data_IF_773165710324
#
_entry.id   IF_773165710324
#
_cell.length_a   1.000
_cell.length_b   1.000
_cell.length_c   1.000
_cell.angle_alpha   90.00
_cell.angle_beta   90.00
_cell.angle_gamma   90.00
#
_symmetry.space_group_name_H-M   'P 1'
#
loop_
_entity.id
_entity.type
_entity.pdbx_description
1 polymer ?
#
# COMPACT_ATOMS: atom_id res chain seq x y z
N UNK A 1 43.41 34.55 -99.55
CA UNK A 1 42.16 34.23 -98.88
C UNK A 1 41.01 34.23 -99.95
N UNK A 2 40.28 33.19 -99.81
CA UNK A 2 39.08 32.66 -100.27
C UNK A 2 38.06 33.92 -99.70
N UNK A 3 37.48 34.75 -100.51
CA UNK A 3 36.08 35.40 -100.11
C UNK A 3 35.03 34.94 -100.34
N UNK A 4 34.10 35.03 -99.02
CA UNK A 4 33.11 34.56 -99.01
C UNK A 4 32.25 34.85 -100.02
N UNK A 5 31.08 34.19 -100.50
CA UNK A 5 30.24 35.24 -101.57
C UNK A 5 28.88 35.37 -101.25
N UNK A 6 27.79 35.94 -101.45
CA UNK A 6 26.76 36.54 -100.57
C UNK A 6 25.91 35.54 -99.99
N UNK A 7 26.18 34.14 -100.80
CA UNK A 7 24.79 33.69 -100.69
C UNK A 7 25.36 32.79 -99.60
N UNK A 8 26.68 32.86 -99.18
CA UNK A 8 27.57 31.90 -98.20
C UNK A 8 26.75 32.54 -96.95
N UNK A 9 26.70 34.29 -96.90
CA UNK A 9 26.91 34.51 -95.61
C UNK A 9 25.26 34.92 -95.36
N UNK A 10 24.44 34.78 -96.46
CA UNK A 10 23.36 34.25 -96.04
C UNK A 10 22.93 33.06 -95.81
N UNK A 11 23.44 31.95 -95.90
CA UNK A 11 23.47 30.40 -95.47
C UNK A 11 23.69 30.41 -94.41
N UNK A 12 24.63 30.86 -93.45
CA UNK A 12 25.18 31.27 -92.13
C UNK A 12 24.77 32.36 -91.33
N UNK A 13 23.72 33.05 -91.87
CA UNK A 13 22.68 33.84 -91.33
C UNK A 13 21.65 33.00 -90.84
N UNK A 14 20.88 31.92 -91.86
CA UNK A 14 19.99 31.27 -91.84
C UNK A 14 20.07 29.61 -90.63
N UNK A 15 21.28 29.56 -90.69
CA UNK A 15 21.88 28.29 -89.52
C UNK A 15 22.04 29.07 -88.18
N UNK A 16 22.51 29.94 -88.48
CA UNK A 16 22.40 30.63 -86.42
C UNK A 16 20.95 30.92 -85.96
N UNK A 17 20.52 31.42 -87.31
CA UNK A 17 18.80 32.01 -86.85
C UNK A 17 18.26 30.68 -86.28
N UNK A 18 18.55 29.57 -86.88
CA UNK A 18 17.45 28.47 -86.75
C UNK A 18 18.13 27.55 -85.55
N UNK A 19 19.41 27.83 -85.41
CA UNK A 19 20.24 27.40 -84.11
C UNK A 19 19.65 27.84 -82.97
N UNK A 20 19.56 29.35 -82.60
CA UNK A 20 19.11 30.33 -81.90
C UNK A 20 17.69 29.90 -81.40
N UNK A 21 17.01 29.60 -82.49
CA UNK A 21 15.44 29.75 -82.49
C UNK A 21 15.08 28.06 -82.00
N UNK A 22 16.19 27.01 -82.08
CA UNK A 22 16.19 25.77 -81.55
C UNK A 22 16.39 25.92 -80.20
N UNK A 23 17.47 26.34 -79.85
CA UNK A 23 17.69 26.25 -78.70
C UNK A 23 16.87 27.22 -77.48
N UNK A 24 16.17 28.27 -78.30
CA UNK A 24 14.85 28.99 -77.19
C UNK A 24 14.03 27.86 -76.96
N UNK A 25 13.41 27.16 -78.11
CA UNK A 25 12.63 25.90 -77.85
C UNK A 25 12.84 25.30 -77.18
N UNK A 26 14.21 24.63 -76.61
CA UNK A 26 14.77 23.81 -76.35
C UNK A 26 14.39 23.77 -74.52
N UNK A 27 14.90 25.38 -74.21
CA UNK A 27 14.88 25.77 -73.13
C UNK A 27 13.39 26.24 -72.37
N UNK A 28 12.69 26.41 -73.03
CA UNK A 28 11.22 26.90 -72.77
C UNK A 28 10.51 25.77 -71.85
N UNK A 29 11.09 23.91 -71.90
CA UNK A 29 9.89 23.59 -71.46
C UNK A 29 10.22 22.97 -70.22
N UNK A 30 11.41 23.33 -69.45
CA UNK A 30 11.63 22.88 -67.91
C UNK A 30 10.64 23.52 -66.84
N UNK A 31 10.43 24.62 -66.81
CA UNK A 31 9.80 25.43 -66.13
C UNK A 31 8.24 24.95 -65.36
N UNK A 32 7.82 23.90 -66.04
CA UNK A 32 6.29 23.70 -66.05
C UNK A 32 6.56 22.00 -65.28
N UNK A 33 7.50 21.09 -65.74
CA UNK A 33 7.79 19.72 -64.75
C UNK A 33 8.81 20.41 -63.69
N UNK A 34 9.61 21.46 -63.62
CA UNK A 34 9.65 21.56 -62.20
C UNK A 34 8.91 22.28 -61.30
N UNK A 35 7.88 22.86 -61.29
CA UNK A 35 6.82 23.22 -61.02
C UNK A 35 6.09 22.13 -60.64
N UNK A 36 5.70 21.43 -61.17
CA UNK A 36 5.06 19.96 -60.70
C UNK A 36 6.14 18.70 -60.13
N UNK A 37 7.08 18.85 -60.27
CA UNK A 37 7.94 18.28 -59.14
C UNK A 37 8.43 18.77 -57.97
N UNK A 38 8.45 20.10 -57.34
CA UNK A 38 8.42 20.94 -56.42
C UNK A 38 7.18 20.81 -55.90
N UNK A 39 5.70 20.72 -56.22
CA UNK A 39 4.25 20.74 -55.78
C UNK A 39 3.96 19.30 -55.48
N UNK A 40 5.19 18.26 -55.77
CA UNK A 40 4.62 16.69 -55.25
C UNK A 40 5.52 16.50 -54.26
N UNK A 41 6.49 17.21 -54.02
CA UNK A 41 7.98 17.42 -53.56
C UNK A 41 7.30 17.71 -51.98
N UNK A 42 6.48 18.93 -51.82
CA UNK A 42 6.08 19.75 -50.96
C UNK A 42 4.63 18.57 -50.22
N UNK A 43 4.10 18.23 -51.57
CA UNK A 43 2.91 17.25 -50.73
C UNK A 43 3.33 16.13 -50.00
N UNK A 44 4.37 15.79 -50.51
CA UNK A 44 5.16 14.20 -49.55
C UNK A 44 5.63 14.79 -48.24
N UNK A 45 6.22 15.69 -48.17
CA UNK A 45 7.01 15.98 -47.01
C UNK A 45 5.99 16.64 -46.12
N UNK A 46 4.63 17.42 -46.61
CA UNK A 46 3.72 17.29 -45.72
C UNK A 46 2.75 16.41 -44.92
N UNK A 47 3.03 15.15 -46.52
CA UNK A 47 2.28 14.09 -45.76
C UNK A 47 3.24 13.19 -44.75
N UNK A 48 4.59 13.33 -45.07
CA UNK A 48 5.35 12.25 -43.96
C UNK A 48 5.61 13.61 -42.46
N UNK A 49 5.19 14.52 -42.53
CA UNK A 49 5.35 15.34 -41.15
C UNK A 49 3.77 15.00 -40.59
N UNK A 50 2.81 14.81 -41.41
CA UNK A 50 1.71 14.85 -40.54
C UNK A 50 1.56 13.28 -39.71
N UNK A 51 2.38 12.21 -40.92
CA UNK A 51 2.21 10.79 -40.20
C UNK A 51 3.02 10.86 -38.97
N UNK A 52 4.17 12.15 -38.70
CA UNK A 52 4.84 12.10 -37.90
C UNK A 52 4.54 12.39 -36.41
N UNK A 53 3.60 13.26 -36.89
CA UNK A 53 2.68 14.18 -35.63
C UNK A 53 1.48 13.49 -34.83
N UNK A 54 0.78 12.45 -36.11
CA UNK A 54 -0.36 11.48 -35.84
C UNK A 54 0.75 10.01 -34.72
N UNK A 55 1.93 9.89 -35.77
CA UNK A 55 2.49 8.55 -34.84
C UNK A 55 3.16 9.47 -33.60
N UNK A 56 3.70 10.40 -32.75
CA UNK A 56 3.49 11.34 -31.96
C UNK A 56 2.74 11.40 -30.67
N UNK A 57 1.71 11.74 -31.58
CA UNK A 57 0.18 11.61 -30.42
C UNK A 57 -0.49 10.44 -30.45
N UNK A 58 -0.26 9.35 -31.12
CA UNK A 58 -0.41 7.81 -30.66
C UNK A 58 0.40 7.41 -29.93
N UNK A 59 1.70 7.19 -29.73
CA UNK A 59 2.45 7.31 -28.51
C UNK A 59 2.16 8.19 -27.22
N UNK A 60 2.33 9.17 -27.37
CA UNK A 60 1.28 9.84 -26.17
C UNK A 60 -0.41 9.14 -25.64
N UNK A 61 -1.06 8.68 -26.29
CA UNK A 61 -2.33 8.31 -25.79
C UNK A 61 -2.02 6.91 -25.71
N UNK A 62 -0.80 6.09 -26.36
CA UNK A 62 -0.98 4.81 -25.07
C UNK A 62 0.00 5.05 -24.30
N UNK A 63 1.35 5.99 -23.80
CA UNK A 63 1.67 6.27 -22.33
C UNK A 63 0.19 6.85 -21.52
N UNK A 64 -0.33 7.47 -22.15
CA UNK A 64 -1.47 8.04 -21.17
C UNK A 64 -2.70 6.85 -20.72
N UNK A 65 -2.75 5.79 -21.70
CA UNK A 65 -3.27 4.59 -21.62
C UNK A 65 -3.12 3.28 -20.60
N UNK A 66 -1.95 3.51 -20.66
CA UNK A 66 -1.35 2.17 -19.40
C UNK A 66 -0.57 3.08 -18.36
N UNK A 67 -0.43 4.74 -17.87
CA UNK A 67 -0.99 5.19 -16.91
C UNK A 67 -2.35 4.98 -16.23
N UNK A 68 -3.23 5.21 -17.16
CA UNK A 68 -4.17 4.61 -16.63
C UNK A 68 -4.28 3.45 -15.84
N UNK A 69 -3.93 2.13 -16.67
CA UNK A 69 -3.91 0.93 -16.26
C UNK A 69 -3.40 0.62 -15.24
N UNK A 70 -2.20 1.20 -15.00
CA UNK A 70 -1.30 1.40 -14.02
C UNK A 70 -2.17 1.85 -12.58
N UNK A 71 -2.46 2.99 -12.68
CA UNK A 71 -3.94 3.46 -11.63
C UNK A 71 -4.52 2.89 -11.69
N UNK A 72 -5.36 2.26 -12.33
CA UNK A 72 -6.65 1.45 -11.93
C UNK A 72 -5.97 -0.11 -11.37
N UNK A 73 -4.87 -0.86 -11.38
CA UNK A 73 -4.72 -1.37 -10.80
C UNK A 73 -3.84 -1.35 -10.16
N UNK A 74 -3.41 -0.25 -9.40
CA UNK A 74 -3.18 -0.26 -7.73
C UNK A 74 -3.95 0.24 -7.02
N UNK A 75 -5.39 1.16 -7.30
CA UNK A 75 -6.65 1.12 -6.58
C UNK A 75 -7.17 -0.25 -6.47
N UNK A 76 -7.06 -1.75 -7.42
CA UNK A 76 -7.57 -2.79 -7.53
C UNK A 76 -6.92 -3.13 -6.15
N UNK A 77 -5.28 -3.46 -6.15
CA UNK A 77 -4.44 -3.91 -5.22
C UNK A 77 -5.71 -3.24 -3.42
N UNK A 78 -5.42 -1.23 -3.94
CA UNK A 78 -6.37 -1.19 -2.42
C UNK A 78 -7.33 -1.62 -2.18
N UNK A 79 -8.02 -1.89 -2.46
CA UNK A 79 -9.32 -2.33 -1.92
C UNK A 79 -8.98 -3.58 -2.23
N UNK A 80 -8.46 -4.92 -2.70
CA UNK A 80 -8.25 -6.11 -2.46
C UNK A 80 -7.60 -6.02 -1.16
N UNK A 81 -6.34 -5.36 -0.75
CA UNK A 81 -5.90 -5.31 0.50
C UNK A 81 -6.90 -5.04 1.49
N UNK A 82 -7.68 -4.13 1.31
CA UNK A 82 -9.13 -3.17 2.32
C UNK A 82 -9.80 -4.61 2.53
N UNK A 83 -10.07 -5.31 1.78
CA UNK A 83 -11.21 -6.72 1.96
C UNK A 83 -10.82 -7.32 2.57
N UNK A 84 -9.79 -7.91 2.65
CA UNK A 84 -8.64 -8.62 3.15
C UNK A 84 -8.39 -8.68 4.73
N UNK A 85 -8.18 -7.16 4.96
CA UNK A 85 -8.05 -6.83 6.36
C UNK A 85 -9.68 -6.79 7.26
N UNK A 86 -10.67 -6.14 6.22
CA UNK A 86 -11.66 -6.54 7.13
C UNK A 86 -12.26 -7.71 7.34
N UNK A 87 -12.02 -8.55 6.35
CA UNK A 87 -12.40 -10.23 6.50
C UNK A 87 -11.42 -10.53 7.44
N UNK A 88 -10.22 -10.11 7.66
CA UNK A 88 -9.16 -10.36 9.16
C UNK A 88 -10.05 -10.39 9.97
N UNK A 89 -10.39 -8.93 10.26
CA UNK A 89 -11.47 -8.21 11.47
C UNK A 89 -12.62 -9.38 11.13
N UNK A 90 -13.07 -9.14 10.74
CA UNK A 90 -14.64 -9.95 11.05
C UNK A 90 -14.05 -11.73 11.65
N UNK A 91 -13.44 -12.39 11.02
CA UNK A 91 -12.79 -13.53 11.51
C UNK A 91 -12.32 -13.35 13.17
N UNK A 92 -11.89 -12.13 13.64
CA UNK A 92 -11.21 -11.84 14.52
C UNK A 92 -12.41 -11.28 15.82
N UNK A 93 -13.13 -10.99 15.36
CA UNK A 93 -14.72 -10.80 16.14
C UNK A 93 -15.73 -11.67 16.27
N UNK A 94 -15.60 -13.22 15.03
CA UNK A 94 -16.20 -14.10 15.28
C UNK A 94 -15.65 -14.82 16.24
N UNK A 95 -14.00 -15.13 16.26
CA UNK A 95 -13.39 -15.83 17.41
C UNK A 95 -13.60 -15.17 18.55
N UNK A 96 -13.51 -13.45 19.10
CA UNK A 96 -13.49 -12.85 20.32
C UNK A 96 -15.35 -13.68 21.10
N UNK A 97 -16.31 -13.16 19.79
CA UNK A 97 -17.27 -13.75 20.47
C UNK A 97 -17.17 -15.48 20.79
N UNK A 98 -16.30 -16.09 20.48
CA UNK A 98 -16.10 -17.35 20.88
C UNK A 98 -15.39 -17.74 21.99
N UNK A 99 -14.93 -16.52 22.24
CA UNK A 99 -14.27 -16.35 23.66
C UNK A 99 -14.87 -16.28 24.88
N UNK A 100 -15.23 -16.70 26.11
CA UNK A 100 -16.26 -16.93 27.03
C UNK A 100 -16.67 -15.87 27.47
N UNK A 101 -18.03 -15.43 27.57
CA UNK A 101 -18.02 -14.19 28.06
C UNK A 101 -17.93 -14.29 29.96
N UNK A 102 -17.69 -15.05 29.92
CA UNK A 102 -17.04 -14.87 31.46
C UNK A 102 -16.13 -14.16 31.91
N UNK A 103 -15.03 -14.41 30.63
CA UNK A 103 -13.67 -13.23 31.09
C UNK A 103 -14.20 -12.39 30.67
N UNK A 104 -15.47 -11.32 30.27
CA UNK A 104 -15.45 -10.24 30.11
C UNK A 104 -16.63 -9.38 31.51
N UNK A 105 -16.97 -10.54 31.69
CA UNK A 105 -17.96 -10.17 33.33
C UNK A 105 -16.95 -10.44 33.91
N UNK A 106 -16.30 -10.84 34.21
CA UNK A 106 -14.88 -10.87 35.11
C UNK A 106 -14.22 -10.07 35.44
N UNK A 107 -13.69 -9.36 34.24
CA UNK A 107 -12.90 -7.79 34.29
C UNK A 107 -14.28 -6.86 34.19
N UNK A 108 -15.73 -6.85 34.33
CA UNK A 108 -16.18 -6.05 34.36
C UNK A 108 -17.17 -5.55 35.77
N UNK A 109 -17.14 -6.86 36.42
CA UNK A 109 -17.43 -7.32 37.99
C UNK A 109 -15.75 -6.64 38.75
N UNK A 110 -14.74 -6.65 38.40
CA UNK A 110 -13.71 -6.12 38.77
C UNK A 110 -13.60 -4.54 38.55
N UNK A 111 -14.25 -3.80 38.01
CA UNK A 111 -13.87 -2.77 37.04
C UNK A 111 -14.84 -1.71 38.31
N UNK A 112 -16.17 -2.91 38.16
CA UNK A 112 -17.07 -2.33 39.80
C UNK A 112 -17.48 -2.19 41.21
N UNK A 113 -15.87 -2.62 41.02
CA UNK A 113 -15.82 -3.00 42.72
C UNK A 113 -16.39 -4.02 43.79
N UNK A 114 -16.72 -5.23 42.66
CA UNK A 114 -17.69 -6.03 43.08
C UNK A 114 -16.52 -7.41 43.63
N UNK A 115 -15.46 -7.57 42.74
CA UNK A 115 -14.48 -8.39 42.70
C UNK A 115 -12.93 -7.41 42.86
N UNK A 116 -12.20 -8.19 43.06
CA UNK A 116 -10.67 -7.52 43.36
C UNK A 116 -10.27 -8.64 42.02
N UNK A 117 -8.63 -7.47 41.88
CA UNK A 117 -8.09 -8.72 40.47
C UNK A 117 -6.91 -8.90 41.02
N UNK A 118 -6.99 -10.37 41.62
CA UNK A 118 -6.23 -11.23 42.18
C UNK A 118 -5.11 -11.46 41.47
N UNK A 119 -4.90 -11.63 40.05
CA UNK A 119 -3.83 -11.91 39.21
C UNK A 119 -2.41 -10.40 39.81
N UNK A 120 -2.97 -9.86 40.55
CA UNK A 120 -2.13 -8.40 41.11
C UNK A 120 -1.22 -9.19 42.24
N UNK A 121 -1.71 -9.95 42.98
CA UNK A 121 -0.83 -10.67 43.72
C UNK A 121 0.33 -11.87 43.40
N UNK A 122 1.67 -11.26 43.32
CA UNK A 122 2.94 -11.79 42.83
C UNK A 122 2.64 -13.46 43.25
N UNK A 123 2.62 -14.12 42.21
CA UNK A 123 2.60 -16.05 42.62
C UNK A 123 1.33 -15.95 42.35
N UNK A 124 0.15 -15.21 42.02
CA UNK A 124 -1.10 -15.36 41.48
C UNK A 124 -1.35 -15.80 39.97
N UNK A 125 -1.10 -14.35 38.91
CA UNK A 125 -0.90 -14.27 37.80
C UNK A 125 -2.79 -14.11 37.38
N UNK A 126 -2.86 -14.61 36.18
CA UNK A 126 -3.88 -14.85 35.11
C UNK A 126 -4.59 -16.51 35.45
N UNK A 127 -3.80 -17.13 35.76
CA UNK A 127 -4.01 -18.95 35.96
C UNK A 127 -4.33 -19.09 37.23
N UNK A 128 -3.75 -18.21 38.16
CA UNK A 128 -4.04 -18.47 39.85
C UNK A 128 -5.47 -17.52 40.06
N UNK A 129 -5.30 -16.78 39.51
CA UNK A 129 -6.84 -15.72 39.86
C UNK A 129 -7.79 -16.69 39.09
N UNK A 130 -7.98 -17.36 38.03
CA UNK A 130 -8.63 -17.90 37.22
C UNK A 130 -9.35 -19.22 38.71
N UNK A 131 -8.56 -19.92 38.98
CA UNK A 131 -8.92 -20.66 39.95
C UNK A 131 -9.29 -20.30 41.33
N UNK A 132 -8.62 -19.44 41.90
CA UNK A 132 -9.18 -18.71 42.89
C UNK A 132 -10.21 -18.49 42.82
N UNK A 133 -10.95 -17.87 41.71
CA UNK A 133 -12.33 -17.95 41.29
C UNK A 133 -13.62 -19.09 41.41
N UNK A 134 -12.56 -19.59 40.55
CA UNK A 134 -13.42 -21.03 40.71
C UNK A 134 -14.17 -21.99 41.79
N UNK A 135 -12.87 -21.41 42.96
CA UNK A 135 -12.35 -21.84 44.46
C UNK A 135 -13.44 -21.01 45.16
N UNK A 136 -14.14 -20.00 44.61
CA UNK A 136 -15.20 -19.11 44.85
C UNK A 136 -14.24 -17.89 45.88
N UNK A 137 -13.39 -17.38 45.56
CA UNK A 137 -12.64 -16.36 46.29
C UNK A 137 -12.14 -15.32 45.16
N UNK A 138 -12.69 -13.76 45.63
CA UNK A 138 -12.96 -13.32 44.27
C UNK A 138 -12.78 -11.94 45.02
N UNK A 139 -11.83 -11.54 46.36
CA UNK A 139 -11.53 -10.51 46.61
C UNK A 139 -10.44 -10.87 47.74
N UNK A 140 -9.81 -9.51 47.72
CA UNK A 140 -8.17 -9.41 48.43
C UNK A 140 -8.72 -9.99 50.02
N UNK A 141 -9.65 -9.37 50.55
CA UNK A 141 -10.48 -9.36 52.18
C UNK A 141 -9.95 -11.07 52.36
N UNK A 142 -10.70 -11.30 51.38
CA UNK A 142 -10.99 -13.42 51.63
C UNK A 142 -9.34 -13.97 52.01
N UNK A 143 -8.56 -13.30 51.07
CA UNK A 143 -7.08 -14.06 51.29
C UNK A 143 -6.88 -13.54 52.43
N UNK A 144 -6.76 -11.79 52.76
CA UNK A 144 -6.04 -11.45 54.29
C UNK A 144 -6.57 -12.64 55.40
N UNK A 145 -7.75 -13.09 55.37
CA UNK A 145 -8.63 -14.18 56.61
C UNK A 145 -8.21 -15.50 56.80
N UNK A 146 -7.39 -15.93 55.43
CA UNK A 146 -7.09 -17.40 55.12
C UNK A 146 -6.10 -17.93 56.69
N UNK A 147 -6.49 -18.46 57.42
CA UNK A 147 -5.44 -19.75 58.52
C UNK A 147 -4.58 -19.95 57.73
N UNK A 148 -3.46 -20.75 58.34
CA UNK A 148 -2.33 -21.28 57.72
C UNK A 148 -3.07 -22.44 57.46
N UNK A 149 -3.99 -23.77 57.61
CA UNK A 149 -4.90 -25.06 57.54
C UNK A 149 -5.38 -24.40 55.91
N UNK A 150 -6.11 -22.96 55.99
CA UNK A 150 -6.75 -22.68 54.47
C UNK A 150 -5.93 -22.62 53.69
N UNK A 151 -4.99 -22.13 53.74
CA UNK A 151 -3.67 -21.87 52.97
C UNK A 151 -3.31 -23.02 52.37
N UNK A 152 -3.08 -23.92 53.40
CA UNK A 152 -2.69 -25.47 52.76
C UNK A 152 -3.63 -26.49 52.04
N UNK A 153 -4.89 -26.08 52.26
CA UNK A 153 -6.22 -27.04 51.36
C UNK A 153 -6.36 -26.30 50.41
N UNK A 154 -6.08 -24.59 50.24
CA UNK A 154 -6.36 -23.81 48.81
C UNK A 154 -5.15 -24.34 48.00
N UNK A 155 -4.01 -24.61 48.58
CA UNK A 155 -2.84 -24.90 47.90
C UNK A 155 -2.90 -26.29 47.29
N UNK A 156 -3.81 -27.15 48.06
CA UNK A 156 -4.28 -28.63 47.25
C UNK A 156 -4.69 -28.46 46.48
N UNK A 157 -6.03 -27.73 46.50
CA UNK A 157 -7.44 -27.65 45.29
C UNK A 157 -6.53 -26.74 44.20
N UNK A 158 -5.77 -25.66 44.61
CA UNK A 158 -5.38 -24.94 43.31
C UNK A 158 -4.13 -26.01 42.59
N UNK A 159 -3.60 -27.12 43.16
CA UNK A 159 -2.42 -27.76 42.64
C UNK A 159 -1.20 -26.83 42.46
N UNK A 160 -0.82 -26.61 43.80
CA UNK A 160 0.31 -25.60 43.37
C UNK A 160 1.37 -26.00 44.79
N UNK A 161 2.20 -25.97 45.19
CA UNK A 161 3.21 -26.47 45.99
C UNK A 161 3.15 -26.08 47.39
N UNK A 162 2.93 -27.01 48.43
CA UNK A 162 2.50 -26.40 49.81
C UNK A 162 3.27 -25.39 50.05
N UNK A 163 3.39 -24.49 50.59
CA UNK A 163 3.47 -23.84 51.28
C UNK A 163 4.37 -22.22 50.51
N UNK A 164 3.61 -22.27 49.26
CA UNK A 164 3.80 -21.40 48.08
C UNK A 164 3.36 -20.09 49.02
N UNK A 165 1.65 -20.37 49.27
CA UNK A 165 1.12 -19.00 49.68
C UNK A 165 1.96 -18.54 50.49
N UNK A 166 2.15 -18.87 52.00
CA UNK A 166 3.20 -18.57 52.79
C UNK A 166 4.21 -17.87 52.59
N UNK A 167 5.40 -18.64 51.47
CA UNK A 167 6.57 -18.43 51.36
C UNK A 167 6.38 -16.72 50.25
N UNK A 168 5.17 -16.90 49.29
CA UNK A 168 5.19 -15.63 48.81
C UNK A 168 4.05 -14.48 49.07
N UNK A 169 3.66 -14.63 50.90
CA UNK A 169 3.41 -13.76 51.52
C UNK A 169 1.99 -13.54 51.24
N UNK A 170 1.29 -14.08 50.15
CA UNK A 170 -0.09 -14.01 49.41
C UNK A 170 -0.81 -12.75 50.13
N UNK A 171 -1.32 -13.17 51.52
CA UNK A 171 -1.77 -12.06 52.49
C UNK A 171 -1.35 -11.02 52.70
N UNK A 172 0.03 -10.44 52.77
CA UNK A 172 0.54 -9.29 53.02
C UNK A 172 0.29 -8.57 51.70
N UNK A 173 0.53 -8.97 50.61
CA UNK A 173 0.51 -8.21 49.43
C UNK A 173 -1.23 -8.10 49.40
N UNK A 174 -2.24 -9.14 49.46
CA UNK A 174 -3.62 -8.91 49.28
C UNK A 174 -3.94 -7.29 50.41
N UNK A 175 -3.46 -7.57 51.48
CA UNK A 175 -3.94 -6.61 52.62
C UNK A 175 -3.46 -4.88 51.99
N UNK A 176 -2.02 -5.38 51.19
CA UNK A 176 -1.04 -3.92 50.85
C UNK A 176 -2.59 -3.48 49.66
N UNK A 177 -2.68 -4.28 48.46
CA UNK A 177 -3.90 -3.62 47.73
C UNK A 177 -5.07 -3.21 48.22
N UNK A 178 -5.76 -4.14 49.13
CA UNK A 178 -6.84 -3.78 49.72
C UNK A 178 -6.77 -2.55 49.97
N UNK A 179 -5.81 -1.62 50.72
CA UNK A 179 -5.45 -0.60 51.06
C UNK A 179 -5.14 0.51 50.91
N UNK A 180 -5.17 0.00 49.28
CA UNK A 180 -4.88 1.07 47.73
C UNK A 180 -3.63 1.40 47.51
N UNK A 181 -1.86 0.72 48.42
CA UNK A 181 -0.90 0.81 48.61
C UNK A 181 -0.31 -0.12 47.45
N UNK A 182 -0.90 -0.18 46.15
CA UNK A 182 -0.39 -0.70 44.37
C UNK A 182 1.06 0.02 44.20
N UNK A 183 1.31 1.65 44.49
CA UNK A 183 2.65 1.42 44.10
C UNK A 183 3.75 0.95 45.17
N UNK A 184 3.32 0.89 46.60
CA UNK A 184 4.01 0.26 47.73
C UNK A 184 4.55 -1.11 47.16
N UNK A 185 3.52 -1.62 47.02
CA UNK A 185 3.12 -3.18 46.68
C UNK A 185 4.27 -3.70 45.17
N UNK A 186 3.90 -2.76 44.35
CA UNK A 186 5.14 -2.75 43.38
C UNK A 186 6.18 -2.88 43.72
N UNK A 187 6.61 -1.96 44.30
CA UNK A 187 7.96 -1.60 44.97
C UNK A 187 8.69 -2.49 45.67
N UNK A 188 8.00 -3.44 46.78
CA UNK A 188 8.54 -4.04 47.35
C UNK A 188 8.56 -5.99 46.48
N UNK A 189 7.68 -6.10 46.09
CA UNK A 189 6.88 -7.06 45.03
C UNK A 189 7.35 -7.60 43.48
N UNK A 190 7.94 -6.16 43.26
CA UNK A 190 8.07 -6.67 41.54
C UNK A 190 9.47 -6.87 41.45
#
# INVERSE_FOLDING_TARGET
MPAFTTNQWVILALVLVLGWFLGLFTLSGGRKWKKGFELERFARIAADAEVDRLSTRLAELEGERDRRIALEKERDDHVARAAAANERIAQLESRRTAIDPDTAGTVAAAASGRRDDLSRIFGVGRGGEMRLNELGIHRYAEICTLSARDEAELEGRMGIAPGTIADERWREQAEMLRQGFTDEHARRFA
#
